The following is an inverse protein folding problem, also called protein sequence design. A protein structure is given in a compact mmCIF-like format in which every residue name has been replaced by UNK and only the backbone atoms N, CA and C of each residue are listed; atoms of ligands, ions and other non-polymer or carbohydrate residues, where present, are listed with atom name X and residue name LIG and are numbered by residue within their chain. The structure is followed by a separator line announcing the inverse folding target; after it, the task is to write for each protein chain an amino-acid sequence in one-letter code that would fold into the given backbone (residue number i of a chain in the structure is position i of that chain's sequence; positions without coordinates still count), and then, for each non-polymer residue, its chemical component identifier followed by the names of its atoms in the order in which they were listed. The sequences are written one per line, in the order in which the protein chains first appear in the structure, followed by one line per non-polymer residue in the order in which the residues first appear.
data_IF_887153006925
#
_entry.id   IF_887153006925
#
_cell.length_a   1.000
_cell.length_b   1.000
_cell.length_c   1.000
_cell.angle_alpha   90.00
_cell.angle_beta   90.00
_cell.angle_gamma   90.00
#
_symmetry.space_group_name_H-M   'P 1'
#
loop_
_entity.id
_entity.type
_entity.pdbx_description
1 polymer ?
#
# COMPACT_ATOMS: atom_id res chain seq x y z
N UNK A 1 -3.41 -16.23 -10.10
CA UNK A 1 -4.27 -14.97 -9.27
C UNK A 1 -4.44 -13.78 -10.12
N UNK A 2 -5.96 -13.62 -10.21
CA UNK A 2 -6.32 -11.81 -10.78
C UNK A 2 -6.59 -11.01 -9.62
N UNK A 3 -6.08 -9.56 -9.75
CA UNK A 3 -6.24 -8.95 -8.81
C UNK A 3 -7.90 -7.96 -9.53
N UNK A 4 -8.29 -7.60 -8.50
CA UNK A 4 -9.78 -7.06 -8.88
C UNK A 4 -9.38 -5.79 -8.01
N UNK A 5 -8.65 -5.46 -6.84
CA UNK A 5 -9.08 -4.02 -5.77
C UNK A 5 -7.19 -3.82 -5.82
N UNK A 6 -7.41 -2.75 -5.46
CA UNK A 6 -6.40 -1.40 -4.60
C UNK A 6 -6.44 -1.46 -3.23
N UNK A 7 -5.96 -1.50 -2.04
CA UNK A 7 -6.41 -1.34 -1.00
C UNK A 7 -5.63 -0.47 -0.72
N UNK A 8 -6.02 0.89 -0.23
CA UNK A 8 -5.21 2.06 0.46
C UNK A 8 -5.78 2.22 1.89
N UNK A 9 -5.28 2.90 2.61
CA UNK A 9 -5.91 3.18 4.27
C UNK A 9 -4.83 4.71 4.43
N UNK A 10 -6.03 5.18 5.03
CA UNK A 10 -5.79 6.66 5.78
C UNK A 10 -6.54 7.37 6.54
N UNK A 11 -5.69 8.00 7.75
CA UNK A 11 -7.28 8.75 8.86
C UNK A 11 -7.49 9.90 7.72
N UNK A 12 -8.24 11.38 8.72
CA UNK A 12 -8.04 12.71 8.35
C UNK A 12 -6.85 13.38 7.93
N UNK A 13 -5.61 13.04 8.09
CA UNK A 13 -4.53 13.78 8.30
C UNK A 13 -4.21 14.05 6.90
N UNK A 14 -4.33 15.15 6.21
CA UNK A 14 -4.56 15.60 4.94
C UNK A 14 -3.14 15.35 4.25
N UNK A 15 -2.23 15.50 5.37
CA UNK A 15 -0.51 14.88 4.57
C UNK A 15 -0.40 13.72 3.45
N UNK A 16 -1.89 12.85 3.79
CA UNK A 16 -1.90 11.34 3.26
C UNK A 16 -3.24 11.50 2.29
N UNK A 17 -4.33 11.92 2.95
CA UNK A 17 -5.98 11.97 2.61
C UNK A 17 -5.70 12.82 1.50
N UNK A 18 -4.76 13.81 0.82
CA UNK A 18 -5.53 14.89 0.11
C UNK A 18 -4.75 14.06 -1.62
N UNK A 19 -3.78 12.87 -1.21
CA UNK A 19 -3.43 12.33 -2.58
C UNK A 19 -4.74 11.52 -2.73
N UNK A 20 -5.61 11.09 -1.93
CA UNK A 20 -6.76 10.43 -2.79
C UNK A 20 -7.37 10.12 -3.59
N UNK A 21 -7.74 10.80 -4.41
CA UNK A 21 -8.28 11.34 -5.42
C UNK A 21 -7.38 10.39 -6.64
N UNK A 22 -5.87 11.48 -6.65
CA UNK A 22 -4.86 10.82 -7.47
C UNK A 22 -4.27 9.10 -7.61
N UNK A 23 -4.83 9.00 -6.18
CA UNK A 23 -3.78 7.32 -5.93
C UNK A 23 -5.00 6.55 -6.60
N UNK A 24 -6.26 6.75 -6.07
CA UNK A 24 -7.50 5.89 -6.81
C UNK A 24 -7.83 5.82 -8.13
N UNK A 25 -7.87 7.30 -8.93
CA UNK A 25 -7.10 7.73 -10.54
C UNK A 25 -6.33 6.66 -11.04
N UNK A 26 -5.25 7.12 -10.51
CA UNK A 26 -3.87 5.68 -11.03
C UNK A 26 -4.26 4.47 -10.97
N UNK A 27 -4.92 3.58 -9.92
CA UNK A 27 -5.07 2.46 -9.91
C UNK A 27 -6.10 2.11 -10.63
N UNK A 28 -7.27 3.27 -10.81
CA UNK A 28 -8.30 2.51 -11.68
C UNK A 28 -7.96 3.17 -13.20
N UNK A 29 -7.20 3.96 -14.05
CA UNK A 29 -6.81 4.04 -15.48
C UNK A 29 -6.13 3.63 -15.54
N UNK A 30 -4.89 3.63 -14.87
CA UNK A 30 -3.35 3.18 -15.47
C UNK A 30 -3.15 1.96 -15.37
N UNK A 31 -3.72 1.33 -13.88
CA UNK A 31 -3.49 0.08 -13.71
C UNK A 31 -4.57 -1.12 -14.00
N UNK A 32 -5.93 -0.58 -13.34
CA UNK A 32 -6.92 -1.02 -14.04
C UNK A 32 -8.04 -1.99 -12.93
N UNK A 33 -7.50 -1.68 -11.32
CA UNK A 33 -8.17 -2.17 -10.44
C UNK A 33 -8.83 -1.11 -9.93
N UNK A 34 -10.25 -1.81 -9.20
CA UNK A 34 -11.38 -0.92 -8.39
C UNK A 34 -9.88 -0.15 -6.84
N UNK A 35 -10.22 1.05 -6.55
CA UNK A 35 -9.81 1.60 -5.72
C UNK A 35 -10.48 1.24 -4.45
N UNK A 36 -9.79 1.00 -3.60
CA UNK A 36 -10.64 0.45 -1.55
C UNK A 36 -9.82 1.29 -1.17
N UNK A 37 -10.16 2.71 -0.11
CA UNK A 37 -9.79 2.84 0.66
C UNK A 37 -10.80 2.46 2.39
N UNK A 38 -9.62 1.58 2.84
CA UNK A 38 -10.23 1.65 4.61
C UNK A 38 -9.57 3.06 5.45
N UNK A 39 -10.62 3.70 5.57
CA UNK A 39 -10.43 5.21 6.31
C UNK A 39 -11.11 4.88 7.62
N UNK A 40 -9.85 5.05 8.41
CA UNK A 40 -9.86 4.87 9.84
C UNK A 40 -9.84 6.27 10.63
N UNK A 41 -10.89 6.67 11.44
CA UNK A 41 -11.08 7.61 12.40
C UNK A 41 -11.96 7.54 13.73
N UNK A 42 -12.00 8.83 14.37
CA UNK A 42 -13.48 9.36 15.12
C UNK A 42 -14.81 9.30 14.31
N UNK A 43 -14.33 9.59 13.52
CA UNK A 43 -15.36 10.42 12.91
C UNK A 43 -15.71 10.05 11.30
N UNK A 44 -16.47 9.95 10.21
CA UNK A 44 -17.02 9.48 8.67
C UNK A 44 -15.83 10.27 8.08
N UNK A 45 -15.45 10.40 7.06
CA UNK A 45 -15.22 10.74 5.97
C UNK A 45 -15.60 12.32 5.69
N UNK A 46 -14.99 13.00 4.86
CA UNK A 46 -15.57 14.34 4.40
C UNK A 46 -16.57 13.51 2.94
N UNK A 47 -16.92 14.23 2.20
CA UNK A 47 -18.38 13.27 1.66
C UNK A 47 -17.38 13.37 -0.17
N UNK A 48 -16.89 13.96 -0.19
CA UNK A 48 -15.67 14.14 -1.86
C UNK A 48 -14.75 12.85 -1.61
N UNK A 49 -14.30 12.14 -0.60
CA UNK A 49 -13.57 11.24 -0.24
C UNK A 49 -14.44 9.76 -1.02
N UNK A 50 -15.69 9.68 -1.06
CA UNK A 50 -16.41 8.96 -1.77
C UNK A 50 -16.68 8.76 -3.13
N UNK A 51 -16.27 9.99 -3.91
CA UNK A 51 -16.17 10.17 -5.05
C UNK A 51 -15.15 9.47 -5.90
N UNK A 52 -13.83 8.81 -5.27
CA UNK A 52 -13.29 8.64 -5.70
C UNK A 52 -13.01 7.10 -6.19
N UNK A 53 -13.39 6.22 -5.35
CA UNK A 53 -13.76 4.79 -4.89
C UNK A 53 -14.31 4.02 -4.07
N UNK A 54 -14.42 2.82 -3.85
CA UNK A 54 -15.45 2.53 -3.25
C UNK A 54 -14.30 2.98 -1.36
N UNK A 55 -15.15 3.50 -0.32
CA UNK A 55 -14.97 3.88 1.12
C UNK A 55 -15.35 2.60 1.96
N UNK A 56 -14.59 1.95 3.31
CA UNK A 56 -14.76 1.74 4.01
C UNK A 56 -15.02 2.42 5.20
N UNK A 57 -15.56 2.91 5.90
CA UNK A 57 -15.20 3.40 7.51
C UNK A 57 -15.45 2.65 8.52
N UNK A 58 -14.10 2.81 9.39
CA UNK A 58 -13.75 2.26 10.07
C UNK A 58 -13.67 3.01 11.95
N UNK A 59 -14.03 2.92 12.38
CA UNK A 59 -14.10 3.59 14.03
C UNK A 59 -12.70 3.31 14.22
N UNK A 60 -12.11 4.37 14.73
CA UNK A 60 -10.66 4.27 15.36
C UNK A 60 -10.35 4.10 17.18
N UNK A 61 -9.66 3.37 17.43
CA UNK A 61 -9.36 3.04 18.99
C UNK A 61 -8.81 4.23 19.11
N UNK A 62 -9.13 5.25 20.72
CA UNK A 62 -8.75 6.28 21.24
C UNK A 62 -7.56 5.59 22.00
N UNK A 63 -7.22 4.82 22.37
CA UNK A 63 -6.26 4.29 22.87
C UNK A 63 -4.61 3.98 22.51
N UNK A 64 -4.85 4.32 21.04
CA UNK A 64 -3.71 3.90 20.65
C UNK A 64 -3.45 5.09 19.58
N UNK A 65 -2.37 5.44 18.67
CA UNK A 65 -1.88 6.64 17.72
C UNK A 65 -2.58 6.36 16.53
N UNK A 66 -3.25 7.32 16.01
CA UNK A 66 -4.46 6.64 15.01
C UNK A 66 -3.65 6.96 13.33
N UNK A 67 -2.25 7.54 13.01
CA UNK A 67 -1.63 7.30 11.94
C UNK A 67 -0.80 5.82 12.31
N UNK A 68 -0.78 5.11 13.30
CA UNK A 68 -0.11 3.67 13.47
C UNK A 68 -1.49 2.54 12.86
N UNK A 69 -2.59 2.89 13.32
CA UNK A 69 -3.68 2.35 12.91
C UNK A 69 -4.21 2.38 11.76
N UNK A 70 -4.02 3.23 11.18
CA UNK A 70 -4.07 3.57 10.18
C UNK A 70 -2.95 3.35 8.94
N UNK A 71 -1.93 2.58 9.65
CA UNK A 71 -0.99 2.05 8.53
C UNK A 71 -1.36 0.27 8.45
N UNK A 72 -1.88 -0.11 9.78
CA UNK A 72 -2.24 -1.37 9.82
C UNK A 72 -3.67 -2.04 9.44
N UNK A 73 -4.54 -0.95 9.66
CA UNK A 73 -6.26 -2.19 9.21
C UNK A 73 -6.15 -2.02 7.55
N UNK A 74 -4.99 -1.84 6.97
CA UNK A 74 -5.29 -2.40 5.64
C UNK A 74 -5.22 -3.91 5.97
N UNK A 75 -4.62 -4.86 6.36
CA UNK A 75 -4.92 -5.74 6.30
C UNK A 75 -6.24 -6.33 6.51
N UNK A 76 -6.82 -5.54 7.36
CA UNK A 76 -8.21 -6.03 7.59
C UNK A 76 -9.24 -5.86 6.65
N UNK A 77 -8.63 -5.82 4.88
CA UNK A 77 -9.21 -5.63 3.80
C UNK A 77 -9.49 -7.30 3.68
N UNK A 78 -8.79 -7.77 3.94
CA UNK A 78 -8.93 -9.13 3.82
C UNK A 78 -10.31 -10.21 4.55
N UNK A 79 -11.40 -9.23 5.64
CA UNK A 79 -12.26 -10.02 6.17
C UNK A 79 -13.46 -9.05 5.72
N UNK A 80 -12.97 -7.89 4.79
CA UNK A 80 -13.97 -6.95 3.87
C UNK A 80 -14.30 -7.15 2.80
N UNK A 81 -13.03 -7.71 1.81
CA UNK A 81 -13.41 -7.93 0.13
C UNK A 81 -13.22 -9.51 0.29
N UNK A 82 -13.51 -9.60 -0.98
CA UNK A 82 -14.08 -11.11 -1.46
C UNK A 82 -13.48 -11.55 -2.65
N UNK A 83 -12.23 -10.44 -3.41
CA UNK A 83 -11.72 -10.83 -4.33
C UNK A 83 -10.29 -10.93 -3.86
N UNK A 84 -9.03 -10.99 -5.10
CA UNK A 84 -7.79 -10.73 -4.52
C UNK A 84 -7.31 -9.07 -5.02
N UNK A 85 -6.34 -8.95 -3.74
CA UNK A 85 -6.28 -7.61 -3.88
C UNK A 85 -4.89 -7.29 -3.79
N UNK A 86 -4.45 -5.85 -4.28
CA UNK A 86 -3.25 -5.32 -3.88
C UNK A 86 -3.43 -4.23 -2.76
N UNK A 87 -2.43 -4.45 -1.05
CA UNK A 87 -1.95 -3.05 -0.46
C UNK A 87 -1.24 -2.73 -1.26
N UNK A 88 -1.25 -1.02 -0.79
CA UNK A 88 -0.82 -0.30 -1.11
C UNK A 88 -0.44 1.08 0.12
N UNK A 89 0.52 2.19 -0.19
CA UNK A 89 0.73 2.93 0.62
C UNK A 89 0.06 4.26 0.01
N UNK A 90 -0.74 5.30 0.66
CA UNK A 90 -1.27 6.40 0.11
C UNK A 90 -0.37 7.21 -0.41
N UNK A 91 0.48 7.74 -0.32
CA UNK A 91 1.65 8.43 -0.53
C UNK A 91 2.40 7.59 -1.81
N UNK A 92 2.26 6.25 -2.49
CA UNK A 92 2.24 5.24 -3.85
C UNK A 92 1.46 5.40 -4.96
N UNK A 93 2.11 5.87 -5.78
CA UNK A 93 1.22 6.40 -6.91
C UNK A 93 1.70 5.10 -7.99
N UNK A 94 1.10 4.29 -8.80
CA UNK A 94 1.24 3.06 -8.66
C UNK A 94 1.03 3.59 -10.93
N UNK A 95 2.06 3.22 -11.61
CA UNK A 95 2.10 3.97 -13.14
C UNK A 95 2.39 2.47 -13.93
N UNK A 96 3.19 1.36 -13.80
CA UNK A 96 3.03 0.28 -14.89
C UNK A 96 2.42 -0.69 -14.82
N UNK A 97 1.30 -0.56 -15.29
CA UNK A 97 0.15 -1.85 -15.13
C UNK A 97 0.74 -3.68 -15.53
N UNK A 98 2.19 -3.50 -16.20
CA UNK A 98 2.44 -4.75 -16.88
C UNK A 98 3.25 -5.37 -15.69
N UNK A 99 3.70 -4.59 -14.70
CA UNK A 99 4.55 -4.85 -13.40
C UNK A 99 3.91 -5.03 -11.95
N UNK A 100 2.16 -4.68 -11.76
CA UNK A 100 1.22 -5.01 -11.31
C UNK A 100 0.81 -6.04 -11.53
N UNK A 101 0.26 -6.28 -12.77
CA UNK A 101 -1.09 -7.36 -13.41
C UNK A 101 -0.40 -8.56 -13.80
N UNK A 102 0.57 -8.25 -14.42
CA UNK A 102 1.57 -9.73 -15.51
C UNK A 102 1.89 -10.55 -14.48
N UNK A 103 2.53 -10.00 -13.62
CA UNK A 103 3.33 -11.09 -12.69
C UNK A 103 2.70 -11.47 -11.59
N UNK A 104 1.14 -11.32 -11.29
CA UNK A 104 0.21 -12.03 -10.57
C UNK A 104 -0.45 -12.87 -11.08
N UNK A 105 -0.57 -12.78 -12.55
CA UNK A 105 -1.31 -13.97 -13.42
C UNK A 105 -0.63 -15.41 -13.11
N UNK A 106 0.73 -15.35 -13.05
CA UNK A 106 1.73 -16.78 -12.81
C UNK A 106 1.60 -16.92 -11.24
N UNK A 107 0.78 -16.81 -10.45
CA UNK A 107 0.53 -17.23 -8.93
C UNK A 107 -0.79 -17.72 -8.97
N UNK A 108 -0.81 -19.48 -8.51
CA UNK A 108 -1.69 -20.00 -8.36
C UNK A 108 -2.34 -19.09 -7.09
N UNK A 109 -3.59 -19.88 -7.07
CA UNK A 109 -4.90 -19.06 -6.19
C UNK A 109 -4.37 -19.06 -4.65
N UNK A 110 -3.50 -19.49 -4.32
CA UNK A 110 -3.09 -19.73 -3.05
C UNK A 110 -1.35 -19.25 -2.96
N UNK A 111 -1.45 -17.86 -2.77
CA UNK A 111 -0.02 -16.92 -2.56
C UNK A 111 -0.10 -15.67 -2.30
N UNK A 112 1.40 -15.31 -1.99
CA UNK A 112 1.71 -14.26 -1.85
C UNK A 112 2.64 -13.40 -2.83
N UNK A 113 2.38 -12.19 -2.99
CA UNK A 113 3.39 -11.40 -3.77
C UNK A 113 3.83 -9.96 -3.01
N UNK A 114 5.30 -9.90 -2.46
CA UNK A 114 5.79 -8.59 -2.14
C UNK A 114 6.61 -8.18 -3.63
N UNK A 115 5.78 -7.12 -3.93
CA UNK A 115 6.23 -5.78 -5.24
C UNK A 115 7.27 -5.45 -4.30
N UNK A 116 8.42 -4.67 -5.02
CA UNK A 116 9.34 -3.97 -4.79
C UNK A 116 10.48 -4.64 -3.43
N UNK A 117 10.72 -5.70 -3.66
CA UNK A 117 11.42 -6.75 -2.53
C UNK A 117 13.11 -5.91 -2.62
N UNK A 118 13.22 -5.65 -4.32
CA UNK A 118 14.44 -4.91 -3.77
C UNK A 118 14.94 -4.00 -2.76
N UNK A 119 14.03 -3.64 -2.19
CA UNK A 119 14.47 -2.49 -0.39
C UNK A 119 15.17 -3.36 0.29
N UNK A 120 14.59 -4.80 0.19
CA UNK A 120 14.90 -5.53 1.21
C UNK A 120 16.59 -5.94 1.44
N UNK A 121 16.98 -5.88 0.30
CA UNK A 121 18.70 -5.86 -0.03
C UNK A 121 19.27 -4.78 0.31
N UNK A 122 18.56 -3.44 0.98
CA UNK A 122 19.19 -2.47 1.97
C UNK A 122 19.97 -2.83 2.95
N UNK A 123 21.30 -2.32 3.47
CA UNK A 123 21.06 -2.90 4.97
C UNK A 123 20.61 -2.35 6.02
N UNK A 124 20.00 -1.55 6.30
CA UNK A 124 18.75 -1.49 6.95
C UNK A 124 17.66 -2.37 7.56
N UNK A 125 17.42 -2.65 6.33
CA UNK A 125 16.31 -3.90 6.18
C UNK A 125 17.02 -5.51 6.92
N UNK A 126 18.51 -5.66 7.01
CA UNK A 126 19.47 -6.49 6.91
C UNK A 126 19.32 -6.96 8.90
N UNK A 127 19.30 -4.86 9.34
CA UNK A 127 19.28 -4.74 10.69
C UNK A 127 18.11 -5.06 11.65
N UNK A 128 17.06 -4.50 10.58
CA UNK A 128 15.65 -4.32 11.37
C UNK A 128 14.58 -5.00 10.12
N UNK A 129 14.71 -6.73 10.23
CA UNK A 129 13.73 -7.25 9.80
C UNK A 129 12.30 -6.78 9.26
N UNK A 130 12.06 -6.56 8.26
CA UNK A 130 10.44 -5.88 8.17
C UNK A 130 10.39 -6.35 6.63
N UNK A 131 8.81 -6.15 6.15
CA UNK A 131 8.49 -6.40 4.93
C UNK A 131 8.07 -5.19 4.18
N UNK A 132 8.62 -4.39 3.15
CA UNK A 132 7.95 -3.78 2.58
C UNK A 132 6.57 -3.32 2.08
N UNK A 133 5.58 -2.55 2.57
CA UNK A 133 4.30 -2.21 2.68
C UNK A 133 3.37 -1.72 1.76
N UNK A 134 4.63 -1.29 1.29
CA UNK A 134 4.20 -0.39 -0.10
C UNK A 134 3.32 -0.91 -1.17
N UNK A 135 3.56 -2.46 -1.68
CA UNK A 135 3.01 -3.20 -2.52
C UNK A 135 3.24 -4.74 -2.17
N UNK A 136 1.55 -5.46 -1.17
CA UNK A 136 1.84 -6.75 -1.19
C UNK A 136 0.23 -7.05 -1.92
N UNK A 137 0.41 -8.27 -2.56
CA UNK A 137 -1.07 -8.65 -3.08
C UNK A 137 -0.99 -9.95 -2.70
N UNK A 138 -2.10 -10.84 -2.58
CA UNK A 138 -2.66 -11.74 -2.04
C UNK A 138 -4.44 -11.82 -2.36
N UNK A 139 -4.88 -13.16 -2.75
CA UNK A 139 -6.08 -13.38 -2.05
C UNK A 139 -6.66 -13.19 -0.22
N UNK A 140 -7.70 -12.74 -0.57
CA UNK A 140 -8.17 -12.22 1.31
C UNK A 140 -7.91 -14.10 2.17
N UNK A 141 -8.38 -15.05 1.71
CA UNK A 141 -8.12 -16.06 2.54
C UNK A 141 -6.28 -16.23 2.97
N UNK A 142 -5.31 -16.01 1.86
CA UNK A 142 -4.35 -16.19 2.32
C UNK A 142 -3.86 -15.26 3.02
N UNK A 143 -4.35 -13.83 3.29
CA UNK A 143 -3.83 -12.74 3.79
C UNK A 143 -4.44 -13.25 5.49
N UNK A 144 -5.48 -13.89 5.41
CA UNK A 144 -6.65 -13.97 6.77
C UNK A 144 -5.93 -15.30 7.17
N UNK A 145 -5.61 -16.24 6.60
CA UNK A 145 -4.82 -17.30 7.27
C UNK A 145 -2.90 -17.18 7.79
N UNK A 146 -2.01 -16.89 7.09
CA UNK A 146 -1.27 -16.06 7.33
C UNK A 146 -1.31 -15.08 8.29
N UNK A 147 -2.30 -14.31 8.30
CA UNK A 147 -1.96 -12.94 9.84
C UNK A 147 -3.00 -13.52 10.95
N UNK A 148 -3.13 -14.59 10.99
CA UNK A 148 -4.18 -15.10 11.84
C UNK A 148 -5.57 -14.00 12.05
N UNK A 149 -6.65 -13.24 10.87
CA UNK A 149 -7.44 -13.07 11.32
C UNK A 149 -8.72 -12.80 11.53
N UNK A 150 -8.90 -13.67 13.15
CA UNK A 150 -9.81 -14.68 13.24
C UNK A 150 -10.80 -13.78 14.08
N UNK A 151 -10.43 -12.63 14.53
CA UNK A 151 -11.03 -11.16 15.17
C UNK A 151 -12.51 -10.87 14.71
N UNK A 152 -13.40 -10.85 15.85
CA UNK A 152 -14.86 -10.47 15.25
C UNK A 152 -14.87 -9.22 14.55
N UNK A 153 -14.22 -8.34 15.14
CA UNK A 153 -13.85 -6.60 14.36
C UNK A 153 -12.69 -6.42 14.04
N UNK A 154 -13.09 -5.02 13.43
CA UNK A 154 -11.59 -4.45 13.35
C UNK A 154 -10.94 -3.98 14.65
N UNK A 155 -11.53 -3.73 16.20
CA UNK A 155 -11.17 -3.19 17.21
C UNK A 155 -10.27 -4.08 17.93
N UNK A 156 -10.75 -5.08 17.77
CA UNK A 156 -9.90 -6.40 18.02
C UNK A 156 -8.50 -6.85 17.68
N UNK A 157 -8.08 -6.71 16.43
CA UNK A 157 -7.42 -6.63 15.73
C UNK A 157 -6.42 -5.68 16.31
N UNK A 158 -7.33 -4.66 16.31
CA UNK A 158 -6.15 -3.48 16.52
C UNK A 158 -5.81 -3.32 17.54
N UNK A 159 -6.12 -3.90 18.74
CA UNK A 159 -5.92 -4.42 20.31
C UNK A 159 -4.72 -5.00 20.10
N UNK A 160 -4.89 -6.51 19.21
CA UNK A 160 -3.96 -7.04 19.39
C UNK A 160 -2.79 -6.45 18.88
N UNK A 161 -2.68 -5.66 17.36
CA UNK A 161 -1.30 -5.30 16.88
C UNK A 161 -0.43 -4.12 18.39
N UNK A 162 -1.47 -3.16 18.67
CA UNK A 162 -1.09 -2.94 19.65
C UNK A 162 -0.62 -3.00 21.50
N UNK A 163 -0.98 -4.30 21.38
CA UNK A 163 -0.58 -5.31 22.76
C UNK A 163 1.13 -5.82 22.08
N UNK A 164 1.14 -6.08 20.65
CA UNK A 164 2.33 -6.78 20.28
C UNK A 164 3.81 -5.30 20.60
N UNK A 165 3.23 -3.98 20.80
CA UNK A 165 3.96 -2.91 21.11
C UNK A 165 5.54 -2.46 20.29
N UNK A 166 5.13 -3.02 18.79
CA UNK A 166 6.27 -3.14 17.80
C UNK A 166 6.77 -1.83 17.36
N UNK A 167 6.20 -0.64 17.77
CA UNK A 167 6.50 0.67 17.39
C UNK A 167 6.34 1.23 15.99
N UNK A 168 7.13 1.66 15.99
CA UNK A 168 6.95 2.55 14.21
C UNK A 168 7.39 1.09 13.21
N UNK A 169 6.81 1.02 12.17
CA UNK A 169 6.54 -0.10 11.32
C UNK A 169 5.55 -1.24 11.91
N UNK A 170 4.78 -0.90 12.70
CA UNK A 170 3.88 -1.88 13.44
C UNK A 170 3.52 -2.89 11.97
N UNK A 171 3.19 -2.10 11.02
CA UNK A 171 2.66 -3.68 9.99
C UNK A 171 3.66 -4.24 9.10
N UNK A 172 4.60 -3.32 8.90
CA UNK A 172 5.40 -3.82 8.59
C UNK A 172 6.41 -5.33 9.32
N UNK A 173 6.96 -5.12 10.35
CA UNK A 173 7.17 -5.97 11.74
C UNK A 173 5.68 -7.41 11.53
N UNK A 174 4.84 -6.58 11.60
CA UNK A 174 3.40 -7.84 12.30
C UNK A 174 3.83 -9.05 10.98
N UNK A 175 3.37 -8.39 9.72
CA UNK A 175 4.13 -9.24 8.79
C UNK A 175 4.92 -10.03 8.61
N UNK A 176 6.04 -9.51 9.14
CA UNK A 176 7.29 -10.29 8.77
C UNK A 176 7.25 -11.51 9.98
N UNK A 177 6.94 -11.21 11.01
CA UNK A 177 6.75 -11.87 12.32
C UNK A 177 5.56 -12.95 11.98
N UNK A 178 4.55 -12.89 11.36
CA UNK A 178 3.90 -13.85 10.62
C UNK A 178 4.81 -14.76 10.07
N UNK A 179 5.49 -14.24 8.91
CA UNK A 179 5.81 -14.68 7.84
C UNK A 179 7.00 -15.79 8.90
N UNK A 180 7.46 -15.60 9.67
CA UNK A 180 8.40 -16.31 10.87
C UNK A 180 7.82 -17.58 11.19
N UNK A 181 6.76 -17.46 11.54
CA UNK A 181 5.88 -18.24 12.53
C UNK A 181 4.85 -19.01 11.55
N UNK A 182 4.41 -19.19 10.02
CA UNK A 182 3.83 -20.13 9.42
C UNK A 182 4.87 -20.35 8.51
N UNK A 183 5.67 -21.34 8.50
CA UNK A 183 6.41 -21.99 7.72
C UNK A 183 5.41 -22.89 6.48
N UNK A 184 5.25 -22.61 5.73
CA UNK A 184 4.53 -23.09 4.24
C UNK A 184 3.82 -22.15 3.34
N UNK A 185 3.56 -20.99 3.50
CA UNK A 185 3.59 -19.68 2.85
C UNK A 185 4.65 -19.53 1.92
N UNK A 186 3.81 -19.60 0.82
CA UNK A 186 5.57 -19.13 -0.29
C UNK A 186 4.75 -17.73 -0.85
N UNK A 187 5.67 -16.89 -0.36
CA UNK A 187 5.10 -15.28 -0.94
C UNK A 187 6.54 -15.18 -1.87
N UNK A 188 5.94 -14.78 -2.80
CA UNK A 188 6.70 -14.59 -4.37
C UNK A 188 7.41 -13.27 -4.23
N UNK A 189 8.66 -12.84 -4.09
CA UNK A 189 9.82 -11.95 -4.53
C UNK A 189 9.60 -11.49 -5.79
N UNK A 190 9.16 -9.88 -5.64
CA UNK A 190 9.15 -9.62 -6.92
C UNK A 190 10.10 -7.94 -6.70
N UNK A 191 11.52 -7.80 -8.12
CA UNK A 191 12.40 -6.70 -7.55
C UNK A 191 11.55 -5.77 -9.04
N UNK A 192 11.99 -4.43 -9.11
CA UNK A 192 11.46 -3.17 -9.82
C UNK A 192 12.94 -3.51 -10.59
N UNK A 193 13.89 -3.97 -10.27
CA UNK A 193 14.97 -4.26 -11.51
C UNK A 193 15.86 -2.78 -10.84
N UNK A 194 17.27 -2.79 -11.09
CA UNK A 194 18.07 -1.90 -10.99
C UNK A 194 19.06 -0.78 -12.78
N UNK A 195 18.65 0.62 -12.07
CA UNK A 195 19.33 1.30 -13.09
C UNK A 195 19.82 1.83 -12.05
N UNK A 196 21.60 1.65 -12.38
CA UNK A 196 22.67 2.81 -11.64
C UNK A 196 22.07 1.90 -10.04
N UNK A 197 23.67 2.24 -9.10
CA UNK A 197 23.81 2.08 -7.68
C UNK A 197 23.08 2.72 -6.90
N UNK A 198 22.26 3.33 -6.88
CA UNK A 198 21.87 4.50 -6.02
C UNK A 198 20.41 4.39 -5.75
N UNK A 199 19.81 3.99 -6.71
CA UNK A 199 18.11 4.37 -6.81
C UNK A 199 17.66 2.91 -7.17
N UNK A 200 16.28 2.30 -6.21
CA UNK A 200 15.78 1.58 -7.28
C UNK A 200 15.24 1.70 -8.95
N UNK A 201 15.62 0.81 -10.02
CA UNK A 201 15.16 1.45 -10.70
C UNK A 201 13.61 1.21 -11.37
N UNK A 202 13.32 2.28 -11.60
CA UNK A 202 11.52 2.30 -12.16
C UNK A 202 10.88 2.93 -11.16
N UNK A 203 11.72 3.63 -10.12
CA UNK A 203 11.04 4.45 -9.10
C UNK A 203 11.12 5.79 -8.96
N UNK A 204 9.99 6.74 -9.24
CA UNK A 204 10.46 8.22 -9.04
C UNK A 204 10.33 8.37 -7.99
N UNK A 205 11.52 8.12 -6.96
CA UNK A 205 11.43 8.90 -5.56
C UNK A 205 11.52 10.15 -5.75
N UNK A 206 10.84 10.63 -4.10
CA UNK A 206 10.59 12.11 -3.84
C UNK A 206 12.09 12.38 -3.60
N UNK A 207 12.54 11.95 -3.01
CA UNK A 207 14.25 12.26 -2.83
C UNK A 207 14.94 12.98 -4.15
N UNK A 208 14.71 12.30 -5.13
CA UNK A 208 15.62 12.76 -6.71
C UNK A 208 14.48 12.93 -7.57
N UNK A 209 13.22 13.70 -7.46
CA UNK A 209 12.10 14.42 -8.31
C UNK A 209 13.09 15.14 -9.04
N UNK A 210 12.75 14.71 -10.55
CA UNK A 210 13.64 15.17 -11.44
C UNK A 210 13.14 16.49 -11.46
N UNK A 211 14.10 17.52 -11.98
CA UNK A 211 13.89 19.16 -11.72
C UNK A 211 13.56 19.41 -13.48
N UNK A 212 13.73 18.53 -14.21
CA UNK A 212 13.50 18.34 -15.84
C UNK A 212 12.46 17.61 -16.53
N UNK A 213 12.39 17.54 -17.39
CA UNK A 213 11.57 17.23 -18.59
C UNK A 213 12.28 15.35 -18.26
N UNK A 214 11.15 14.65 -18.09
CA UNK A 214 11.20 13.47 -17.95
C UNK A 214 9.69 12.85 -18.17
N UNK A 215 9.80 11.27 -18.65
CA UNK A 215 8.74 10.87 -19.31
C UNK A 215 8.09 9.95 -18.19
N UNK A 216 7.06 9.99 -17.49
CA UNK A 216 6.06 9.39 -16.37
C UNK A 216 6.23 8.13 -16.63
N UNK A 217 5.65 7.45 -17.92
CA UNK A 217 5.50 5.82 -18.11
C UNK A 217 6.77 4.94 -17.97
N UNK A 218 7.83 6.04 -17.93
CA UNK A 218 9.08 4.56 -17.82
C UNK A 218 9.43 4.39 -16.88
N UNK A 219 8.61 4.39 -15.44
CA UNK A 219 8.77 4.64 -14.01
C UNK A 219 7.55 3.77 -13.45
N UNK A 220 7.92 2.52 -12.74
CA UNK A 220 6.87 1.87 -12.11
C UNK A 220 5.91 2.22 -11.78
N UNK A 221 6.44 3.19 -10.46
CA UNK A 221 5.66 3.87 -9.50
C UNK A 221 6.64 5.33 -9.13
N UNK A 222 5.57 5.80 -8.42
CA UNK A 222 5.89 7.34 -7.56
C UNK A 222 6.02 7.33 -6.31
N UNK A 223 7.01 7.55 -5.58
CA UNK A 223 6.78 7.81 -4.22
C UNK A 223 6.80 9.14 -4.06
N UNK A 224 5.61 9.83 -3.87
CA UNK A 224 4.46 11.55 -4.00
C UNK A 224 5.37 12.24 -2.73
N UNK A 225 5.82 12.95 -2.80
CA UNK A 225 6.49 14.36 -1.42
C UNK A 225 5.12 14.48 -0.93
N UNK A 226 5.56 14.50 0.26
CA UNK A 226 4.47 14.33 1.11
C UNK A 226 4.56 16.41 1.82
N UNK A 227 3.09 17.50 2.23
CA UNK A 227 2.14 16.93 1.79
C UNK A 227 1.91 17.67 0.53
N UNK A 228 0.49 16.82 -0.26
CA UNK A 228 0.00 17.60 -1.25
C UNK A 228 0.36 18.94 -1.44
N UNK A 229 -0.53 19.52 -0.48
CA UNK A 229 -0.80 20.56 -0.60
C UNK A 229 0.70 21.94 -0.56
N UNK A 230 1.74 21.13 0.03
CA UNK A 230 2.95 22.04 -0.42
C UNK A 230 3.80 21.65 -1.34
N UNK A 231 3.57 20.34 -1.99
CA UNK A 231 4.38 19.86 -3.15
C UNK A 231 3.48 19.53 -4.70
N UNK A 232 2.15 20.75 -4.32
CA UNK A 232 0.83 20.66 -5.40
C UNK A 232 1.86 21.03 -6.70
N UNK A 233 2.41 22.05 -6.93
CA UNK A 233 2.55 22.09 -8.33
C UNK A 233 3.79 21.07 -9.00
N UNK A 234 4.49 20.15 -8.12
CA UNK A 234 5.11 18.84 -8.73
C UNK A 234 4.22 17.94 -8.64
N UNK A 235 3.58 17.51 -8.03
CA UNK A 235 2.45 16.68 -7.83
C UNK A 235 1.23 16.66 -8.92
N UNK A 236 0.83 17.97 -9.64
CA UNK A 236 0.10 18.19 -10.58
C UNK A 236 0.84 18.26 -11.65
N UNK A 237 1.96 18.63 -12.09
CA UNK A 237 3.00 18.36 -13.21
C UNK A 237 2.89 16.45 -13.54
N UNK A 238 3.45 15.75 -12.71
CA UNK A 238 3.61 14.48 -12.64
C UNK A 238 1.46 13.63 -13.30
N UNK A 239 0.57 14.24 -12.49
CA UNK A 239 -0.34 13.94 -12.50
C UNK A 239 -1.17 14.07 -13.96
N UNK A 240 -1.32 15.52 -14.41
CA UNK A 240 -1.14 16.21 -15.76
C UNK A 240 -0.02 15.00 -16.92
N UNK A 241 1.12 14.43 -16.64
CA UNK A 241 1.72 13.75 -17.16
C UNK A 241 1.29 12.56 -17.69
N UNK A 242 0.91 11.68 -16.50
CA UNK A 242 -0.33 10.77 -16.44
C UNK A 242 -1.21 10.53 -16.74
N UNK A 243 -1.70 11.51 -17.20
CA UNK A 243 -3.88 11.73 -17.43
C UNK A 243 -4.21 11.52 -16.13
N UNK A 244 -4.04 12.01 -15.07
CA UNK A 244 -5.02 11.15 -13.99
C UNK A 244 -5.04 12.23 -13.47
N UNK A 245 -5.75 13.56 -14.00
CA UNK A 245 -6.21 14.05 -13.18
C UNK A 245 -7.74 15.06 -13.28
#
# INVERSE_FOLDING_TARGET
MKLEYAVVSSNSNPEYLDFWPYVARAWKNLIGLEPVLLYIDNAEPPSWVYEHGKVFYLESRNDWDIAQQAQCIRFWAANILDKPFIISDMDMLPISKDYYINHAEYIGDTGLISYSSDIIKYRWYRTNPQYPMCYLAGDPKSFSDLLDLNEENHLDFLLRLKRMNLRSGTDQKFFYNQTLKKSGYYIRHLERGWIEEKYAAGRLDKVIWPKNDYNAHEYIDCHLPRSYGNNKIMCDILFNKLNIN
#
